data_IF_420034082934
#
_entry.id   IF_420034082934
#
_cell.length_a   1.000
_cell.length_b   1.000
_cell.length_c   1.000
_cell.angle_alpha   90.00
_cell.angle_beta   90.00
_cell.angle_gamma   90.00
#
_symmetry.space_group_name_H-M   'P 1'
#
loop_
_entity.id
_entity.type
_entity.pdbx_description
1 polymer ?
#
# COMPACT_ATOMS: atom_id res chain seq x y z
N UNK A 1 -8.64 3.15 0.45
CA UNK A 1 -8.26 1.78 1.25
C UNK A 1 -8.52 1.14 0.06
N UNK A 2 -7.16 -0.05 0.05
CA UNK A 2 -7.09 -1.36 -1.10
C UNK A 2 -6.97 -2.67 -0.39
N UNK A 3 -7.41 -3.64 -0.61
CA UNK A 3 -6.81 -5.34 -0.35
C UNK A 3 -5.91 -5.59 -1.32
N UNK A 4 -5.48 -5.91 -1.32
CA UNK A 4 -4.55 -6.60 -2.28
C UNK A 4 -3.68 -8.36 -2.04
N UNK A 5 -4.53 -9.20 -3.36
CA UNK A 5 -4.41 -10.69 -3.12
C UNK A 5 -3.21 -11.27 -3.98
N UNK A 6 -2.23 -11.42 -3.98
CA UNK A 6 -1.43 -12.21 -4.53
C UNK A 6 -1.21 -13.29 -4.33
N UNK A 7 -1.27 -14.80 -5.15
CA UNK A 7 -1.19 -16.05 -5.63
C UNK A 7 0.29 -16.72 -5.63
N UNK A 8 0.89 -15.42 -6.37
CA UNK A 8 2.07 -15.95 -6.86
C UNK A 8 3.42 -14.84 -6.35
N UNK A 9 4.25 -15.39 -5.41
CA UNK A 9 5.05 -14.35 -4.89
C UNK A 9 6.01 -13.75 -6.02
N UNK A 10 5.89 -13.61 -7.87
CA UNK A 10 6.72 -13.24 -8.45
C UNK A 10 5.75 -11.73 -9.18
N UNK A 11 4.50 -11.37 -8.43
CA UNK A 11 3.11 -10.76 -9.24
C UNK A 11 3.65 -9.81 -7.85
N UNK A 12 4.24 -10.07 -6.72
CA UNK A 12 3.94 -9.24 -5.78
C UNK A 12 4.36 -7.66 -5.73
N UNK A 13 5.38 -7.10 -6.56
CA UNK A 13 6.16 -6.39 -6.65
C UNK A 13 4.90 -5.17 -7.73
N UNK A 14 4.64 -6.14 -8.65
CA UNK A 14 3.83 -5.49 -9.80
C UNK A 14 2.21 -4.96 -9.23
N UNK A 15 1.51 -5.99 -8.32
CA UNK A 15 0.65 -6.03 -7.61
C UNK A 15 0.40 -4.77 -6.47
N UNK A 16 1.65 -4.46 -5.76
CA UNK A 16 1.64 -3.49 -4.77
C UNK A 16 1.68 -2.12 -5.22
N UNK A 17 3.14 -2.19 -6.61
CA UNK A 17 2.82 -0.77 -6.97
C UNK A 17 1.61 -0.60 -7.79
N UNK A 18 0.93 -1.40 -8.55
CA UNK A 18 -0.40 -0.51 -9.05
C UNK A 18 -1.47 -0.28 -7.70
N UNK A 19 -1.14 -1.06 -6.40
CA UNK A 19 -1.96 -0.42 -5.49
C UNK A 19 -1.73 0.84 -4.90
N UNK A 20 -0.08 1.25 -5.09
CA UNK A 20 0.43 2.58 -4.26
C UNK A 20 -0.13 3.58 -5.47
N UNK A 21 -0.41 3.13 -7.08
CA UNK A 21 -0.30 4.23 -7.93
C UNK A 21 -1.74 4.34 -7.98
N UNK A 22 -2.83 3.37 -7.66
CA UNK A 22 -4.22 4.24 -7.40
C UNK A 22 -4.65 4.45 -6.40
N UNK A 23 -3.22 4.61 -4.94
CA UNK A 23 -3.90 5.38 -4.01
C UNK A 23 -3.07 6.72 -3.71
N UNK A 24 -2.02 6.91 -4.49
CA UNK A 24 -0.65 8.21 -4.52
C UNK A 24 -2.14 9.45 -4.78
N UNK A 25 -3.19 9.03 -6.10
CA UNK A 25 -3.72 10.62 -5.65
C UNK A 25 -4.48 10.67 -4.62
N UNK A 26 -5.49 9.79 -3.97
CA UNK A 26 -5.79 9.87 -2.13
C UNK A 26 -4.49 10.09 -1.53
N UNK A 27 -3.31 9.87 -1.16
CA UNK A 27 -2.39 10.24 -0.72
C UNK A 27 -1.81 11.76 -0.70
N UNK A 28 -1.89 11.90 -2.24
CA UNK A 28 -1.62 13.66 -2.42
C UNK A 28 -2.97 14.99 -2.20
N UNK A 29 -3.91 14.00 -2.68
CA UNK A 29 -4.86 14.93 -1.84
C UNK A 29 -4.83 15.55 -0.43
N UNK A 30 -4.79 14.70 0.79
CA UNK A 30 -4.52 14.77 1.45
C UNK A 30 -3.45 14.95 2.69
N UNK A 31 -2.32 15.29 1.44
CA UNK A 31 -1.01 15.81 2.12
C UNK A 31 -0.55 14.23 3.42
N UNK A 32 -1.05 12.85 3.13
CA UNK A 32 -0.74 12.20 3.64
C UNK A 32 0.43 10.94 2.98
N UNK A 33 1.03 9.97 3.58
CA UNK A 33 1.97 8.92 3.51
C UNK A 33 0.93 7.71 2.67
N UNK A 34 1.78 6.67 2.55
CA UNK A 34 1.06 5.58 2.01
C UNK A 34 1.17 4.38 3.13
N UNK A 35 0.47 3.52 3.77
CA UNK A 35 0.92 2.57 4.33
C UNK A 35 0.13 1.44 3.65
N UNK A 36 0.99 0.54 3.67
CA UNK A 36 1.23 -0.69 3.16
C UNK A 36 1.58 -1.77 4.56
N UNK A 37 0.12 -3.17 4.66
CA UNK A 37 -0.21 -3.66 6.08
C UNK A 37 -0.19 -5.14 5.75
N UNK A 38 1.02 -5.79 5.63
CA UNK A 38 0.57 -7.35 5.40
C UNK A 38 -0.46 -7.93 6.81
N UNK A 39 -1.53 -8.55 6.20
CA UNK A 39 -2.08 -9.40 6.89
C UNK A 39 -2.52 -10.64 6.85
N UNK A 40 -1.56 -11.01 6.06
CA UNK A 40 -1.91 -12.52 5.54
C UNK A 40 -0.56 -13.23 4.86
N UNK A 41 -1.04 -14.57 4.36
CA UNK A 41 0.49 -14.61 3.36
C UNK A 41 -0.40 -14.28 1.37
N UNK A 42 -0.01 -13.79 1.05
CA UNK A 42 -0.31 -12.57 -0.14
C UNK A 42 -1.55 -12.15 0.23
N UNK A 43 -1.56 -11.42 1.25
CA UNK A 43 -2.73 -10.13 1.73
C UNK A 43 -2.11 -9.31 2.39
N UNK A 44 -2.50 -7.95 1.14
CA UNK A 44 -1.78 -6.43 1.53
C UNK A 44 -2.85 -5.67 1.92
N UNK A 45 -2.83 -4.57 3.06
CA UNK A 45 -3.91 -3.92 2.64
C UNK A 45 -2.93 -2.35 2.54
N UNK A 46 -3.22 -1.45 1.25
CA UNK A 46 -2.42 -0.43 1.11
C UNK A 46 -3.56 0.61 1.42
N UNK A 47 -2.91 2.08 1.96
CA UNK A 47 -4.04 3.11 2.12
C UNK A 47 -3.64 4.12 2.58
N UNK A 48 -3.85 5.20 1.83
CA UNK A 48 -3.49 6.40 2.30
C UNK A 48 -3.52 6.73 4.30
N UNK A 49 -2.70 7.31 4.94
CA UNK A 49 -2.29 6.83 6.15
C UNK A 49 -1.45 8.25 6.34
N UNK A 50 -2.22 9.01 7.64
CA UNK A 50 -1.45 9.99 8.63
C UNK A 50 -0.32 10.19 8.98
N UNK A 51 -0.41 8.87 9.88
CA UNK A 51 1.08 8.76 10.55
C UNK A 51 2.01 8.24 9.78
N UNK A 52 2.19 8.24 8.16
CA UNK A 52 3.26 8.34 7.10
C UNK A 52 2.75 9.51 6.85
N UNK A 53 4.41 10.49 6.66
CA UNK A 53 4.62 11.47 6.20
C UNK A 53 4.25 11.44 4.91
N UNK A 54 3.75 13.00 3.76
CA UNK A 54 3.75 12.62 2.89
C UNK A 54 4.47 12.56 1.76
N UNK A 55 4.61 11.89 0.97
CA UNK A 55 5.90 11.68 -0.17
C UNK A 55 6.45 10.10 0.10
N UNK A 56 6.27 9.85 1.57
CA UNK A 56 6.86 8.28 2.06
C UNK A 56 5.65 7.44 1.86
N UNK A 57 6.33 6.09 1.56
CA UNK A 57 5.65 4.44 1.53
C UNK A 57 6.11 3.81 2.42
N UNK A 58 5.50 3.59 3.68
CA UNK A 58 6.03 2.80 5.13
C UNK A 58 5.35 0.93 5.27
N UNK A 59 5.50 -0.12 4.99
CA UNK A 59 5.60 -1.23 4.75
C UNK A 59 5.64 -1.92 5.92
N UNK A 60 4.82 -2.24 7.07
CA UNK A 60 4.51 -3.01 8.30
C UNK A 60 4.60 -4.60 7.96
N UNK A 61 5.33 -5.56 8.96
CA UNK A 61 5.23 -6.46 9.14
C UNK A 61 5.11 -6.88 9.88
N UNK A 62 3.87 -7.67 10.52
CA UNK A 62 3.04 -8.43 11.33
C UNK A 62 3.35 -9.82 11.22
#
# INVERSE_FOLDING_TARGET
MIEVHVERAAELDQALAKAVDIISKAAHEHRTGIMITRIGTGQYVVRAHPDVPFGLTRQVYT
#
